data_IF_159958665422
#
_entry.id   IF_159958665422
#
_cell.length_a   1.000
_cell.length_b   1.000
_cell.length_c   1.000
_cell.angle_alpha   90.00
_cell.angle_beta   90.00
_cell.angle_gamma   90.00
#
_symmetry.space_group_name_H-M   'P 1'
#
loop_
_entity.id
_entity.type
_entity.pdbx_description
1 polymer ?
#
# COMPACT_ATOMS: atom_id res chain seq x y z
N UNK A 1 -5.16 -9.28 -1.55
CA UNK A 1 -4.24 -8.12 -2.52
C UNK A 1 -3.28 -7.66 -2.47
N UNK A 2 -2.43 -7.65 -3.59
CA UNK A 2 -1.20 -6.86 -4.00
C UNK A 2 -0.83 -5.47 -3.45
N UNK A 3 -0.14 -5.00 -2.40
CA UNK A 3 -0.16 -3.47 -1.81
C UNK A 3 1.12 -2.85 -2.14
N UNK A 4 1.19 -1.89 -2.07
CA UNK A 4 3.15 -1.10 -2.15
C UNK A 4 2.63 -0.37 -1.12
N UNK A 5 3.95 -0.52 0.30
CA UNK A 5 3.94 0.32 1.44
C UNK A 5 4.07 1.66 1.18
N UNK A 6 3.79 2.89 1.36
CA UNK A 6 4.14 4.14 2.03
C UNK A 6 5.45 4.48 2.93
N UNK A 7 4.96 3.63 3.98
CA UNK A 7 5.79 3.44 5.33
C UNK A 7 6.34 2.48 5.52
N UNK A 8 7.07 2.05 6.67
CA UNK A 8 7.45 0.87 6.88
C UNK A 8 6.20 0.83 7.90
N UNK A 9 5.81 -0.76 7.78
CA UNK A 9 4.67 -1.46 9.23
C UNK A 9 5.55 -2.34 9.66
N UNK A 10 5.92 -2.14 11.53
CA UNK A 10 6.53 -3.78 11.91
C UNK A 10 5.70 -4.94 11.80
N UNK A 11 6.12 -5.84 11.35
CA UNK A 11 5.60 -7.29 11.07
C UNK A 11 5.07 -7.29 9.72
N UNK A 12 4.96 -6.19 9.05
CA UNK A 12 4.12 -6.52 6.94
C UNK A 12 5.40 -6.09 6.32
N UNK A 13 6.39 -5.45 6.23
CA UNK A 13 7.24 -5.11 5.44
C UNK A 13 8.26 -3.78 5.79
N UNK A 14 8.89 -3.06 4.54
CA UNK A 14 9.45 -1.68 4.84
C UNK A 14 8.77 -0.50 3.82
N UNK A 15 9.21 0.52 3.97
CA UNK A 15 8.46 1.86 3.08
C UNK A 15 9.04 1.01 1.38
N UNK A 16 8.22 1.40 0.68
CA UNK A 16 8.87 0.81 -1.17
C UNK A 16 8.50 -0.57 -1.02
N UNK A 17 7.93 -0.93 -0.33
CA UNK A 17 7.86 -2.58 -1.08
C UNK A 17 6.68 -3.21 -1.42
N UNK A 18 6.51 -3.85 -2.39
CA UNK A 18 5.51 -4.34 -2.92
C UNK A 18 4.81 -6.00 -2.25
N UNK A 19 4.07 -5.96 -1.02
CA UNK A 19 4.03 -7.10 -0.40
C UNK A 19 2.39 -7.20 -0.47
N UNK A 20 1.83 -8.81 -1.11
CA UNK A 20 0.76 -9.40 -0.39
C UNK A 20 0.40 -9.52 0.98
N UNK A 21 -0.61 -8.64 1.09
CA UNK A 21 -1.58 -8.94 2.11
C UNK A 21 -2.96 -9.50 1.76
N UNK A 22 -3.83 -9.63 3.31
CA UNK A 22 -5.48 -10.61 3.19
C UNK A 22 -5.86 -8.58 2.75
N UNK A 23 -6.91 -8.74 1.85
CA UNK A 23 -8.03 -8.18 1.35
C UNK A 23 -8.60 -7.00 2.27
N UNK A 24 -8.93 -7.68 3.64
CA UNK A 24 -9.64 -7.01 5.22
C UNK A 24 -8.67 -6.13 5.71
N UNK A 25 -7.22 -6.95 5.76
CA UNK A 25 -6.01 -5.83 6.50
C UNK A 25 -5.57 -4.32 5.70
N UNK A 26 -5.67 -4.99 4.58
CA UNK A 26 -5.28 -3.77 3.32
C UNK A 26 -6.69 -2.89 3.34
N UNK A 27 -7.69 -3.10 3.46
CA UNK A 27 -8.74 -1.94 3.69
C UNK A 27 -9.43 -1.73 5.00
N UNK A 28 -8.99 -2.37 5.59
CA UNK A 28 -9.53 -1.69 7.25
C UNK A 28 -8.61 -1.31 7.79
N UNK A 29 -7.13 -1.57 7.56
CA UNK A 29 -6.05 -0.72 8.36
C UNK A 29 -5.05 -0.26 7.44
N UNK A 30 -4.69 -0.51 6.47
CA UNK A 30 -3.32 0.33 5.69
C UNK A 30 -3.81 0.86 4.50
N UNK A 31 -5.62 1.13 4.17
CA UNK A 31 -6.10 2.46 2.99
C UNK A 31 -6.32 3.11 3.53
N UNK A 32 -7.06 3.15 5.14
CA UNK A 32 -7.57 4.28 6.04
C UNK A 32 -6.40 5.21 7.09
N UNK A 33 -5.72 4.51 7.22
CA UNK A 33 -4.49 5.28 7.64
C UNK A 33 -3.33 5.55 6.93
N UNK A 34 -3.45 5.44 5.40
CA UNK A 34 -2.64 6.02 4.46
C UNK A 34 -0.96 5.62 4.40
N UNK A 35 -1.76 4.13 5.03
CA UNK A 35 -0.26 3.48 5.18
C UNK A 35 0.49 2.13 3.86
N UNK A 36 -0.59 1.95 2.91
CA UNK A 36 -0.23 1.41 1.70
C UNK A 36 -1.23 2.01 0.46
N UNK A 37 -0.76 1.64 -0.68
CA UNK A 37 -2.00 1.77 -1.95
C UNK A 37 -2.14 0.62 -2.88
N UNK A 38 -3.24 0.51 -3.32
CA UNK A 38 -3.21 -0.46 -4.72
C UNK A 38 -2.20 -0.05 -5.26
N UNK A 39 -1.51 -1.31 -5.82
CA UNK A 39 -0.54 -1.24 -6.62
C UNK A 39 -0.29 -1.56 -8.25
N UNK A 40 -2.00 -1.58 -8.34
CA UNK A 40 -2.26 -2.35 -9.70
C UNK A 40 -2.63 -1.58 -10.83
N UNK A 41 -2.87 -0.05 -10.06
CA UNK A 41 -3.80 0.93 -11.35
C UNK A 41 -3.66 2.54 -10.86
N UNK A 42 -2.96 2.99 -12.28
CA UNK A 42 -2.65 4.46 -12.08
C UNK A 42 -2.04 5.35 -11.05
N UNK A 43 -0.89 5.51 -11.56
CA UNK A 43 0.18 6.73 -11.08
C UNK A 43 -0.05 7.49 -11.96
N UNK A 44 -1.14 8.07 -11.60
CA UNK A 44 -0.87 9.44 -12.72
C UNK A 44 0.23 10.61 -12.31
N UNK A 45 0.76 10.24 -12.92
CA UNK A 45 1.60 11.56 -13.45
C UNK A 45 0.86 12.54 -13.50
N UNK A 46 0.95 13.60 -12.66
CA UNK A 46 0.66 15.34 -12.66
C UNK A 46 2.00 15.54 -13.57
N UNK A 47 1.98 15.39 -14.46
CA UNK A 47 2.58 15.93 -15.80
C UNK A 47 2.27 17.60 -16.00
N UNK A 48 3.28 18.22 -14.96
CA UNK A 48 3.01 19.88 -15.29
C UNK A 48 3.09 20.18 -16.60
#
# INVERSE_FOLDING_TARGET
MKVFLLKSVPQVGIAGEVIKVADGYAKNFLFPKKLAVTNQTCFKKKNS
#
